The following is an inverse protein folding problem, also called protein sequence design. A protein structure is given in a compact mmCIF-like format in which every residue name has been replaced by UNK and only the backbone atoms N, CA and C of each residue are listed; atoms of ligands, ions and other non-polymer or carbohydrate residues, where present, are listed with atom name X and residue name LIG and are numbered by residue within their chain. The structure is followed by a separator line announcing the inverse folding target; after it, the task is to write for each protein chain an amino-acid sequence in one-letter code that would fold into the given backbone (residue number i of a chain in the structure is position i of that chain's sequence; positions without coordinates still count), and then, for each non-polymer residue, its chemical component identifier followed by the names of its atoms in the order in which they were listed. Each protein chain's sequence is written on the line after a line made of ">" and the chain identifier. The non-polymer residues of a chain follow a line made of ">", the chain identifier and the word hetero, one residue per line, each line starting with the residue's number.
data_IF_167577130959
#
_entry.id   IF_167577130959
#
_cell.length_a   1.000
_cell.length_b   1.000
_cell.length_c   1.000
_cell.angle_alpha   90.00
_cell.angle_beta   90.00
_cell.angle_gamma   90.00
#
_symmetry.space_group_name_H-M   'P 1'
#
loop_
_entity.id
_entity.type
_entity.pdbx_description
1 polymer ?
#
# COMPACT_ATOMS: atom_id res chain seq x y z
N UNK A 1 -28.09 -17.72 -41.86
CA UNK A 1 -28.08 -16.50 -40.86
C UNK A 1 -27.38 -16.34 -40.13
N UNK A 2 -26.18 -16.14 -40.02
CA UNK A 2 -24.99 -16.57 -38.86
C UNK A 2 -25.48 -15.39 -37.55
N UNK A 3 -26.05 -15.48 -36.46
CA UNK A 3 -26.70 -14.51 -35.31
C UNK A 3 -25.35 -13.42 -34.95
N UNK A 4 -25.93 -12.40 -34.80
CA UNK A 4 -25.28 -10.96 -34.43
C UNK A 4 -24.83 -12.00 -32.91
N UNK A 5 -24.81 -12.84 -32.27
CA UNK A 5 -24.01 -13.72 -31.32
C UNK A 5 -22.24 -12.82 -31.82
N UNK A 6 -22.12 -13.56 -32.58
CA UNK A 6 -20.67 -13.25 -33.14
C UNK A 6 -19.91 -11.77 -33.05
N UNK A 7 -20.88 -10.68 -33.17
CA UNK A 7 -20.70 -9.04 -33.13
C UNK A 7 -19.98 -9.22 -31.33
N UNK A 8 -21.03 -9.63 -30.41
CA UNK A 8 -20.85 -9.53 -28.90
C UNK A 8 -19.53 -9.56 -28.58
N UNK A 9 -19.18 -10.73 -29.17
CA UNK A 9 -17.85 -11.48 -28.59
C UNK A 9 -16.38 -10.76 -29.17
N UNK A 10 -16.56 -9.79 -30.57
CA UNK A 10 -15.94 -8.60 -30.75
C UNK A 10 -15.64 -7.42 -29.93
N UNK A 11 -16.94 -6.94 -29.85
CA UNK A 11 -17.00 -5.79 -28.89
C UNK A 11 -16.50 -5.67 -27.30
N UNK A 12 -16.39 -7.28 -26.86
CA UNK A 12 -15.91 -7.54 -25.64
C UNK A 12 -14.32 -7.49 -25.78
N UNK A 13 -13.69 -7.04 -26.81
CA UNK A 13 -12.29 -6.85 -27.54
C UNK A 13 -11.71 -5.78 -27.78
N UNK A 14 -12.60 -4.91 -27.10
CA UNK A 14 -12.71 -3.20 -27.11
C UNK A 14 -11.23 -3.28 -26.27
N UNK A 15 -9.91 -2.75 -26.29
CA UNK A 15 -9.41 -2.38 -24.94
C UNK A 15 -9.99 -1.20 -24.33
N UNK A 16 -10.04 -1.93 -23.20
CA UNK A 16 -10.70 -0.48 -22.04
C UNK A 16 -9.58 0.68 -22.46
N UNK A 17 -10.21 1.53 -22.27
CA UNK A 17 -8.88 2.83 -22.88
C UNK A 17 -8.52 2.92 -21.35
N UNK A 18 -8.58 2.65 -20.24
CA UNK A 18 -7.91 2.41 -18.80
C UNK A 18 -7.44 1.12 -19.18
N UNK A 19 -5.88 1.27 -19.21
CA UNK A 19 -5.06 0.01 -19.46
C UNK A 19 -5.04 -0.51 -17.30
N UNK A 20 -4.91 -1.34 -17.04
CA UNK A 20 -4.70 -1.66 -15.78
C UNK A 20 -3.52 -1.27 -15.11
N UNK A 21 -2.44 -0.96 -16.49
CA UNK A 21 -1.10 -0.59 -15.86
C UNK A 21 -1.34 0.51 -15.66
N UNK A 22 -2.06 1.50 -16.32
CA UNK A 22 -2.38 2.96 -15.75
C UNK A 22 -1.74 3.69 -14.82
N UNK A 23 -1.03 4.49 -14.73
CA UNK A 23 -0.56 5.51 -13.55
C UNK A 23 -1.29 6.50 -12.84
N UNK A 24 -1.91 6.80 -11.62
CA UNK A 24 -2.97 7.78 -10.70
C UNK A 24 -2.78 8.91 -12.32
N UNK A 25 -1.49 9.74 -12.48
CA UNK A 25 -1.52 11.35 -13.17
C UNK A 25 -2.34 10.61 -14.79
N UNK A 26 -1.84 9.49 -15.25
CA UNK A 26 -2.78 9.45 -16.27
C UNK A 26 -4.16 9.16 -16.86
N UNK A 27 -4.66 8.42 -15.41
CA UNK A 27 -6.11 8.50 -15.00
C UNK A 27 -6.50 9.26 -14.55
N UNK A 28 -6.33 10.10 -13.88
CA UNK A 28 -7.00 11.47 -13.25
C UNK A 28 -7.21 12.48 -14.92
N UNK A 29 -6.15 12.21 -15.68
CA UNK A 29 -6.55 13.03 -16.85
C UNK A 29 -7.33 12.59 -17.77
N UNK A 30 -7.65 11.11 -18.02
CA UNK A 30 -8.50 10.64 -18.39
C UNK A 30 -9.43 10.82 -18.28
N UNK A 31 -10.34 11.00 -17.10
CA UNK A 31 -11.10 11.15 -16.35
C UNK A 31 -11.64 12.68 -16.03
N UNK A 32 -10.95 13.89 -16.16
CA UNK A 32 -10.78 15.17 -16.14
C UNK A 32 -11.18 15.51 -14.81
N UNK A 33 -10.64 14.73 -13.70
CA UNK A 33 -10.87 15.20 -12.63
C UNK A 33 -9.99 16.45 -12.00
N UNK A 34 -10.74 17.10 -11.57
CA UNK A 34 -9.91 18.32 -10.71
C UNK A 34 -8.99 17.68 -9.19
N UNK A 35 -7.92 17.97 -8.53
CA UNK A 35 -7.17 17.83 -7.28
C UNK A 35 -8.30 17.26 -6.64
N UNK A 36 -9.09 18.05 -6.45
CA UNK A 36 -10.40 17.62 -4.97
C UNK A 36 -11.29 16.79 -5.44
N UNK A 37 -11.22 16.10 -6.86
CA UNK A 37 -12.29 15.60 -7.21
C UNK A 37 -11.49 14.31 -7.11
N UNK A 38 -10.45 14.28 -7.64
CA UNK A 38 -9.98 13.22 -7.65
C UNK A 38 -9.50 12.28 -6.13
N UNK A 39 -9.25 13.87 -4.73
CA UNK A 39 -9.10 12.60 -4.05
C UNK A 39 -9.68 12.30 -2.96
N UNK A 40 -11.32 12.46 -3.50
CA UNK A 40 -12.54 12.24 -3.20
C UNK A 40 -12.78 10.97 -3.34
N UNK A 41 -12.65 10.47 -5.12
CA UNK A 41 -12.30 9.28 -5.67
C UNK A 41 -11.89 8.45 -4.90
N UNK A 42 -10.04 8.83 -4.36
CA UNK A 42 -9.37 7.73 -3.96
C UNK A 42 -9.73 7.69 -2.42
N UNK A 43 -10.09 8.19 -1.76
CA UNK A 43 -11.04 8.22 -0.70
C UNK A 43 -12.34 7.22 -0.39
N UNK A 44 -13.35 7.62 -1.12
CA UNK A 44 -13.94 6.63 -1.34
C UNK A 44 -14.03 5.30 -2.12
N UNK A 45 -13.49 4.99 -2.91
CA UNK A 45 -13.10 4.02 -3.60
C UNK A 45 -12.21 3.12 -2.22
N UNK A 46 -11.31 3.55 -1.59
CA UNK A 46 -10.46 2.88 -0.58
C UNK A 46 -11.49 2.46 0.65
N UNK A 47 -12.18 3.19 0.76
CA UNK A 47 -13.15 3.14 2.25
C UNK A 47 -14.31 1.63 1.88
N UNK A 48 -14.47 1.67 0.46
CA UNK A 48 -15.49 0.52 0.06
C UNK A 48 -14.31 -0.73 0.12
N UNK A 49 -12.90 -0.90 -0.71
CA UNK A 49 -12.12 -1.88 -0.43
C UNK A 49 -11.62 -2.33 0.95
N UNK A 50 -11.78 -1.79 2.20
CA UNK A 50 -11.22 -1.62 3.50
C UNK A 50 -12.11 -2.59 3.96
N UNK A 51 -13.40 -2.92 4.02
CA UNK A 51 -13.99 -4.07 3.90
C UNK A 51 -12.97 -5.39 3.97
N UNK A 52 -12.77 -5.87 2.60
CA UNK A 52 -11.79 -6.55 1.96
C UNK A 52 -10.25 -6.10 1.94
N UNK A 53 -9.86 -5.43 3.11
CA UNK A 53 -8.39 -5.75 3.58
C UNK A 53 -8.07 -7.11 3.52
N UNK A 54 -6.62 -7.68 3.14
CA UNK A 54 -6.23 -8.74 3.49
C UNK A 54 -6.55 -9.86 2.24
N UNK A 55 -7.68 -9.64 1.59
CA UNK A 55 -7.97 -10.67 0.13
C UNK A 55 -7.41 -10.50 -0.85
N UNK A 56 -6.96 -10.73 -1.76
CA UNK A 56 -6.78 -11.16 -3.27
C UNK A 56 -8.22 -10.81 -3.84
N UNK A 57 -8.01 -10.15 -4.62
CA UNK A 57 -9.11 -9.41 -5.49
C UNK A 57 -9.59 -10.74 -6.12
N UNK A 58 -8.71 -11.74 -6.53
CA UNK A 58 -9.09 -13.16 -7.11
C UNK A 58 -10.38 -14.01 -5.99
N UNK A 59 -9.95 -13.98 -5.14
CA UNK A 59 -10.49 -14.75 -4.13
C UNK A 59 -12.02 -13.75 -3.27
N UNK A 60 -12.78 -12.86 -4.09
CA UNK A 60 -13.70 -12.14 -3.78
C UNK A 60 -14.44 -12.52 -4.82
N UNK A 61 -15.46 -13.31 -4.40
CA UNK A 61 -16.71 -13.14 -5.10
C UNK A 61 -17.32 -12.63 -6.00
N UNK A 62 -17.64 -12.55 -7.42
CA UNK A 62 -18.16 -11.93 -7.90
C UNK A 62 -19.08 -11.26 -7.84
N UNK A 63 -19.96 -11.60 -6.96
CA UNK A 63 -21.26 -11.21 -5.91
C UNK A 63 -20.56 -9.65 -5.46
N UNK A 64 -19.60 -10.03 -4.79
CA UNK A 64 -19.44 -8.91 -3.86
C UNK A 64 -18.54 -7.96 -4.18
N UNK A 65 -17.82 -8.41 -6.03
CA UNK A 65 -16.94 -7.03 -6.79
C UNK A 65 -17.60 -6.81 -7.69
N UNK A 66 -19.15 -6.56 -7.69
CA UNK A 66 -20.29 -6.08 -8.40
C UNK A 66 -20.87 -5.07 -7.24
N UNK A 67 -21.18 -5.44 -6.00
CA UNK A 67 -21.42 -4.72 -5.05
C UNK A 67 -20.09 -3.99 -5.00
N UNK A 68 -18.97 -3.97 -4.42
CA UNK A 68 -18.58 -2.80 -4.04
C UNK A 68 -18.23 -1.63 -5.46
N UNK A 69 -18.44 -2.11 -6.93
CA UNK A 69 -18.53 -1.22 -7.84
C UNK A 69 -19.10 -0.05 -7.35
N UNK A 70 -20.85 -1.22 -7.11
CA UNK A 70 -22.18 -0.64 -7.02
C UNK A 70 -22.20 0.92 -6.12
N UNK A 71 -21.97 0.52 -4.89
CA UNK A 71 -21.49 0.82 -3.65
C UNK A 71 -20.24 2.19 -3.87
N UNK A 72 -19.31 2.02 -4.85
CA UNK A 72 -18.65 2.93 -4.85
C UNK A 72 -19.12 4.13 -5.75
N UNK A 73 -19.94 3.73 -6.71
CA UNK A 73 -20.86 4.35 -7.67
C UNK A 73 -21.39 5.35 -6.72
N UNK A 74 -22.71 4.65 -5.93
CA UNK A 74 -23.56 5.05 -5.34
C UNK A 74 -22.86 6.30 -4.01
N UNK A 75 -21.82 5.89 -3.53
CA UNK A 75 -21.27 7.19 -2.89
C UNK A 75 -20.73 8.39 -3.33
N UNK A 76 -20.00 8.16 -4.60
CA UNK A 76 -19.53 9.06 -5.48
C UNK A 76 -20.69 9.96 -6.51
N UNK A 77 -21.66 9.57 -6.42
CA UNK A 77 -23.04 10.15 -6.79
C UNK A 77 -23.63 11.55 -5.38
N UNK A 78 -23.40 10.24 -4.18
CA UNK A 78 -23.80 11.11 -3.22
C UNK A 78 -23.08 12.03 -2.72
N UNK A 79 -21.55 12.34 -2.71
CA UNK A 79 -20.44 13.50 -2.73
C UNK A 79 -20.50 14.08 -3.88
N UNK A 80 -21.43 14.15 -4.63
CA UNK A 80 -21.56 15.23 -5.37
C UNK A 80 -19.87 15.20 -7.00
N UNK A 81 -19.63 13.79 -6.82
CA UNK A 81 -18.63 13.87 -8.28
C UNK A 81 -19.25 13.41 -9.23
N UNK A 82 -18.77 13.69 -10.23
CA UNK A 82 -19.25 13.43 -11.80
C UNK A 82 -19.24 11.98 -12.19
N UNK A 83 -20.25 11.10 -13.25
CA UNK A 83 -20.29 9.81 -12.83
C UNK A 83 -18.97 9.79 -13.44
N UNK A 84 -18.59 8.32 -13.16
CA UNK A 84 -16.89 7.80 -13.61
C UNK A 84 -17.76 6.61 -14.31
N UNK A 85 -16.80 6.27 -15.36
CA UNK A 85 -17.11 4.53 -16.18
C UNK A 85 -16.49 3.49 -14.91
N UNK A 86 -17.49 2.53 -15.76
CA UNK A 86 -17.45 0.96 -14.86
C UNK A 86 -15.56 0.87 -14.50
N UNK A 87 -14.83 0.97 -15.57
CA UNK A 87 -13.42 0.76 -15.86
C UNK A 87 -12.68 1.70 -15.07
N UNK A 88 -12.83 2.69 -14.84
CA UNK A 88 -12.06 3.68 -13.66
C UNK A 88 -12.34 3.52 -12.44
N UNK A 89 -13.31 2.55 -11.75
CA UNK A 89 -13.70 1.90 -10.78
C UNK A 89 -13.23 0.56 -10.24
N UNK A 90 -13.10 0.02 -11.51
CA UNK A 90 -12.30 -1.79 -11.81
C UNK A 90 -11.04 -1.73 -11.58
N UNK A 91 -10.27 -0.12 -12.19
CA UNK A 91 -9.10 -0.06 -12.57
C UNK A 91 -8.70 0.39 -11.22
N UNK A 92 -9.00 1.21 -10.03
CA UNK A 92 -8.99 1.39 -8.57
C UNK A 92 -8.89 0.68 -7.74
N UNK A 93 -9.92 -0.50 -8.11
CA UNK A 93 -10.46 -1.66 -7.32
C UNK A 93 -9.16 -2.40 -7.01
N UNK A 94 -8.74 -2.47 -8.60
CA UNK A 94 -7.51 -3.16 -8.78
C UNK A 94 -6.00 -2.77 -8.20
N UNK A 95 -5.54 -1.86 -8.18
CA UNK A 95 -4.91 -0.77 -7.46
C UNK A 95 -5.04 -1.00 -6.34
N UNK A 96 -6.37 -0.81 -5.38
CA UNK A 96 -6.56 -0.51 -4.21
C UNK A 96 -6.08 -1.68 -3.24
N UNK A 97 -6.90 -3.13 -3.76
CA UNK A 97 -6.53 -4.16 -3.02
C UNK A 97 -5.46 -4.96 -2.68
N UNK A 98 -4.28 -4.45 -3.53
CA UNK A 98 -2.90 -5.20 -3.42
C UNK A 98 -2.59 -4.40 -2.51
N UNK A 99 -2.67 -2.88 -2.60
CA UNK A 99 -1.95 -2.11 -1.25
C UNK A 99 -3.12 -2.31 -0.05
N UNK A 100 -4.04 -2.92 0.63
CA UNK A 100 -4.95 -2.50 1.57
C UNK A 100 -4.02 -4.44 2.21
N UNK A 101 -4.45 -5.33 1.43
CA UNK A 101 -3.98 -6.55 1.56
C UNK A 101 -2.06 -6.73 2.32
N UNK A 102 -1.47 -5.39 1.85
CA UNK A 102 -0.04 -5.46 2.20
C UNK A 102 -0.11 -4.25 3.50
N UNK A 103 -0.92 -3.60 3.70
CA UNK A 103 -1.21 -2.99 4.64
C UNK A 103 -1.66 -3.88 6.31
N UNK A 104 -2.60 -4.52 5.74
CA UNK A 104 -3.38 -5.57 6.46
C UNK A 104 -2.80 -6.00 6.87
N UNK A 105 -1.50 -7.61 6.08
CA UNK A 105 -0.47 -8.45 6.73
C UNK A 105 0.53 -7.93 7.69
N UNK A 106 0.90 -6.63 7.25
CA UNK A 106 1.54 -5.81 8.63
C UNK A 106 1.12 -5.74 9.62
N UNK A 107 -0.37 -4.93 9.70
CA UNK A 107 -1.08 -5.00 10.74
C UNK A 107 -0.82 -6.36 11.76
N UNK A 108 -1.29 -7.13 10.95
CA UNK A 108 -1.05 -8.81 11.53
C UNK A 108 -0.23 -9.02 11.97
N UNK A 109 0.72 -8.86 11.50
CA UNK A 109 2.17 -9.19 12.01
C UNK A 109 2.39 -8.23 13.45
N UNK A 110 2.89 -7.13 13.14
CA UNK A 110 2.68 -6.24 14.66
C UNK A 110 1.56 -6.92 15.73
N UNK A 111 0.63 -6.96 15.65
CA UNK A 111 -0.50 -7.97 16.43
C UNK A 111 0.27 -8.90 17.05
N UNK A 112 0.22 -9.89 16.11
CA UNK A 112 0.81 -11.21 16.37
C UNK A 112 1.86 -11.06 17.43
N UNK A 113 2.67 -10.49 17.14
CA UNK A 113 4.26 -10.31 17.74
C UNK A 113 3.82 -9.48 19.27
N UNK A 114 2.99 -8.41 19.28
CA UNK A 114 2.72 -7.63 20.72
C UNK A 114 2.02 -8.39 21.19
N UNK A 115 1.10 -9.09 20.72
CA UNK A 115 0.47 -10.44 21.23
C UNK A 115 0.89 -11.67 21.89
N UNK A 116 2.46 -12.28 21.39
CA UNK A 116 3.45 -12.71 21.70
C UNK A 116 4.27 -12.63 23.15
N UNK A 117 4.40 -11.66 22.57
CA UNK A 117 5.28 -10.81 23.73
C UNK A 117 4.85 -9.68 24.76
N UNK A 118 3.85 -9.38 25.00
CA UNK A 118 3.01 -8.44 25.88
C UNK A 118 3.60 -7.37 25.67
N UNK A 119 4.12 -6.70 25.03
CA UNK A 119 4.90 -5.46 24.36
C UNK A 119 4.22 -4.78 22.93
N UNK A 120 4.75 -3.35 23.36
CA UNK A 120 4.33 -2.79 22.00
C UNK A 120 5.33 -2.83 20.64
N UNK A 121 5.29 -3.46 19.55
CA UNK A 121 5.75 -2.96 18.75
C UNK A 121 6.61 -2.30 18.12
N UNK A 122 7.90 -2.33 18.14
CA UNK A 122 9.61 -1.95 18.59
C UNK A 122 9.70 -0.76 17.53
N UNK A 123 8.70 0.22 16.83
CA UNK A 123 8.87 0.68 15.51
C UNK A 123 9.64 1.88 15.77
N UNK A 124 9.95 2.56 16.67
CA UNK A 124 11.65 3.26 16.76
C UNK A 124 12.58 2.93 16.38
N UNK A 125 12.84 2.01 17.20
CA UNK A 125 14.39 1.15 17.56
C UNK A 125 14.48 0.13 15.97
N UNK A 126 13.44 0.10 15.05
CA UNK A 126 13.42 -0.90 13.60
C UNK A 126 14.19 0.53 13.01
N UNK A 127 13.24 1.55 13.12
CA UNK A 127 13.51 2.98 12.09
C UNK A 127 15.21 3.21 12.71
N UNK A 128 15.63 3.49 13.71
CA UNK A 128 17.40 3.61 14.31
C UNK A 128 17.87 2.94 13.49
N UNK A 129 17.96 1.83 13.42
CA UNK A 129 18.70 0.35 12.72
C UNK A 129 18.84 0.62 11.74
N UNK A 130 18.11 0.56 10.23
CA UNK A 130 17.80 1.48 9.40
C UNK A 130 18.40 2.81 8.74
N UNK A 131 18.37 3.59 9.90
CA UNK A 131 18.76 5.22 9.65
C UNK A 131 20.28 4.83 9.87
N UNK A 132 20.96 4.10 10.68
CA UNK A 132 22.13 3.40 10.69
C UNK A 132 23.11 3.07 9.66
N UNK A 133 22.30 2.50 8.71
CA UNK A 133 22.73 2.14 7.43
C UNK A 133 22.54 2.47 6.03
N UNK A 134 21.73 3.65 6.69
CA UNK A 134 21.11 4.58 5.10
C UNK A 134 22.56 5.21 4.31
N UNK A 135 23.43 5.01 4.57
CA UNK A 135 24.61 5.39 3.39
C UNK A 135 24.80 4.33 2.33
N UNK A 136 24.38 3.18 3.02
CA UNK A 136 24.91 1.72 2.36
C UNK A 136 23.63 0.91 1.47
N UNK A 137 22.12 2.12 1.71
CA UNK A 137 21.32 1.33 1.16
C UNK A 137 20.92 2.13 -0.16
N UNK A 138 20.82 1.56 -1.37
CA UNK A 138 20.79 2.19 -2.85
C UNK A 138 19.50 3.18 -2.43
N UNK A 139 20.13 4.40 -3.28
CA UNK A 139 18.54 5.59 -3.13
C UNK A 139 18.22 5.00 -4.14
N UNK A 140 17.98 4.18 -5.16
CA UNK A 140 17.40 4.36 -6.00
C UNK A 140 16.17 3.60 -5.78
N UNK A 141 15.05 3.55 -6.63
CA UNK A 141 13.35 2.51 -6.15
C UNK A 141 13.61 1.20 -5.90
N UNK A 142 13.40 1.51 -4.60
CA UNK A 142 13.65 -0.18 -3.41
C UNK A 142 12.70 -0.70 -3.56
N UNK A 143 11.95 -1.43 -5.00
CA UNK A 143 10.76 -1.79 -4.74
C UNK A 143 10.90 -3.24 -4.58
N UNK A 144 11.81 -3.87 -3.68
CA UNK A 144 11.95 -5.46 -3.56
C UNK A 144 12.94 -5.12 -2.16
N UNK A 145 13.14 -5.67 -1.10
CA UNK A 145 14.32 -5.86 -0.88
C UNK A 145 15.33 -6.48 -0.54
N UNK A 146 14.95 -7.36 -1.87
CA UNK A 146 15.93 -7.83 -2.74
C UNK A 146 16.95 -7.19 -3.30
N UNK A 147 16.85 -5.58 -3.81
CA UNK A 147 17.46 -4.66 -4.10
C UNK A 147 18.42 -3.97 -3.30
N UNK A 148 18.63 -4.38 -2.30
CA UNK A 148 19.29 -4.25 -1.02
C UNK A 148 20.61 -5.13 -0.99
N UNK A 149 21.95 -4.88 -1.44
CA UNK A 149 22.82 -5.74 -0.74
C UNK A 149 22.43 -6.77 0.34
N UNK A 150 22.88 -8.30 0.14
CA UNK A 150 22.53 -8.89 1.11
C UNK A 150 23.53 -8.87 2.94
N UNK A 151 24.63 -8.50 2.27
CA UNK A 151 25.58 -7.94 3.45
C UNK A 151 24.81 -6.78 4.31
N UNK A 152 24.17 -5.63 3.62
CA UNK A 152 23.93 -4.65 4.42
C UNK A 152 22.20 -5.03 4.48
N UNK A 153 21.73 -6.11 3.92
CA UNK A 153 20.43 -6.15 4.55
C UNK A 153 20.67 -7.03 6.43
N UNK A 154 22.30 -8.09 6.12
CA UNK A 154 22.63 -8.86 7.51
C UNK A 154 22.66 -7.71 8.34
N UNK A 155 23.47 -6.59 8.14
CA UNK A 155 23.73 -5.99 9.03
C UNK A 155 22.44 -4.93 9.60
N UNK A 156 21.86 -4.05 8.80
CA UNK A 156 20.20 -3.83 9.55
C UNK A 156 19.65 -4.67 10.13
N UNK A 157 19.63 -6.40 9.97
CA UNK A 157 19.13 -7.37 10.83
C UNK A 157 19.58 -7.60 12.23
N UNK A 158 21.22 -7.43 11.85
CA UNK A 158 21.28 -7.73 13.38
C UNK A 158 21.52 -6.94 14.17
N UNK A 159 22.25 -5.32 13.54
CA UNK A 159 21.68 -4.02 14.88
C UNK A 159 20.10 -4.03 15.02
N UNK A 160 19.22 -4.46 14.34
CA UNK A 160 17.91 -4.11 14.89
C UNK A 160 17.43 -5.11 16.51
N UNK A 161 17.91 -6.36 15.90
CA UNK A 161 17.79 -7.38 17.15
C UNK A 161 18.65 -7.23 17.80
N UNK A 162 20.36 -6.79 17.76
CA UNK A 162 21.28 -6.35 18.85
C UNK A 162 20.45 -5.05 19.93
N UNK A 163 20.07 -4.08 19.48
CA UNK A 163 18.80 -3.10 19.94
C UNK A 163 17.73 -3.61 20.89
N UNK A 164 17.22 -4.72 20.50
CA UNK A 164 16.26 -5.23 20.55
C UNK A 164 16.59 -6.05 21.89
N UNK A 165 17.42 -6.91 21.99
CA UNK A 165 18.02 -7.76 23.03
C UNK A 165 18.81 -6.79 24.48
N UNK A 166 19.16 -5.82 24.00
CA UNK A 166 19.99 -4.69 24.94
C UNK A 166 18.65 -3.96 25.88
N UNK A 167 17.25 -3.76 25.01
CA UNK A 167 15.82 -3.26 25.41
C UNK A 167 15.19 -4.89 26.01
N UNK A 168 16.11 -6.01 26.53
CA UNK A 168 15.17 -7.00 27.08
C UNK A 168 13.84 -7.71 25.99
N UNK A 169 14.02 -7.07 24.83
CA UNK A 169 12.99 -7.47 23.85
C UNK A 169 13.61 -8.68 22.68
N UNK A 170 12.40 -9.51 22.64
CA UNK A 170 13.02 -10.91 21.73
C UNK A 170 12.86 -10.29 20.31
N UNK A 171 13.51 -11.17 19.70
CA UNK A 171 14.05 -10.99 18.35
C UNK A 171 13.07 -10.75 17.34
N UNK A 172 13.29 -10.07 16.50
CA UNK A 172 12.11 -10.28 15.13
C UNK A 172 12.20 -11.10 14.16
N UNK A 173 11.57 -12.06 13.40
CA UNK A 173 11.69 -13.16 12.08
C UNK A 173 12.38 -12.08 10.93
N UNK A 174 13.59 -12.31 10.56
CA UNK A 174 14.29 -11.60 9.63
C UNK A 174 13.65 -10.90 8.77
N UNK A 175 12.86 -11.87 7.38
CA UNK A 175 11.85 -11.87 6.78
C UNK A 175 10.64 -10.87 7.09
N UNK A 176 10.43 -10.86 8.20
CA UNK A 176 9.52 -9.69 8.48
C UNK A 176 9.62 -8.29 8.77
N UNK A 177 11.41 -8.26 9.67
CA UNK A 177 11.82 -7.14 9.67
C UNK A 177 12.11 -6.74 8.28
N UNK A 178 12.57 -7.42 7.66
CA UNK A 178 13.46 -6.46 6.26
C UNK A 178 11.83 -6.33 5.18
N UNK A 179 10.74 -6.87 5.66
CA UNK A 179 9.67 -6.37 4.57
C UNK A 179 8.90 -5.02 5.44
N UNK A 180 9.18 -4.62 7.13
CA UNK A 180 8.92 -3.93 7.56
C UNK A 180 9.85 -2.28 7.44
N UNK A 181 11.56 -2.58 7.35
CA UNK A 181 12.26 -1.74 7.03
C UNK A 181 12.14 -1.70 5.07
N UNK A 182 11.77 -2.30 4.42
CA UNK A 182 11.25 -1.96 3.12
C UNK A 182 10.29 -0.83 2.87
N UNK A 183 9.13 -1.16 3.59
CA UNK A 183 7.87 -0.12 4.16
C UNK A 183 8.37 1.23 3.89
N UNK A 184 9.11 1.22 4.94
CA UNK A 184 9.52 2.14 5.92
C UNK A 184 10.38 2.83 5.26
N UNK A 185 11.79 2.37 4.52
CA UNK A 185 12.35 3.12 3.62
C UNK A 185 11.78 3.15 2.64
N UNK A 186 10.53 2.91 1.85
CA UNK A 186 9.93 3.61 0.53
C UNK A 186 9.19 4.89 0.59
N UNK A 187 8.72 4.98 2.62
CA UNK A 187 7.90 6.44 2.87
C UNK A 187 9.19 7.27 3.31
N UNK A 188 10.39 7.05 4.32
CA UNK A 188 11.19 7.73 4.60
C UNK A 188 12.03 8.19 3.20
N UNK A 189 12.62 7.56 2.46
CA UNK A 189 13.23 8.07 1.14
C UNK A 189 12.57 8.95 0.27
N UNK A 190 11.12 8.78 -0.18
CA UNK A 190 10.45 9.78 -0.91
C UNK A 190 9.63 10.94 -0.30
N UNK A 191 9.44 10.91 0.92
CA UNK A 191 9.35 12.17 1.94
C UNK A 191 10.76 13.32 2.48
N UNK A 192 11.61 12.80 2.33
CA UNK A 192 13.06 13.02 2.62
C UNK A 192 13.17 12.81 3.97
N UNK A 193 14.02 12.90 4.80
CA UNK A 193 14.64 12.36 6.38
C UNK A 193 13.88 13.83 7.07
N UNK A 194 12.69 13.84 6.80
CA UNK A 194 12.44 14.83 7.78
C UNK A 194 12.09 13.92 9.14
N UNK A 195 13.19 14.13 9.76
CA UNK A 195 13.56 14.38 11.32
C UNK A 195 13.48 15.94 11.48
N UNK A 196 12.57 16.49 11.88
CA UNK A 196 13.07 18.04 12.61
C UNK A 196 12.97 17.05 14.07
N UNK A 197 14.82 17.15 14.79
CA UNK A 197 14.53 16.96 15.94
C UNK A 197 13.58 17.36 16.45
N UNK A 198 12.84 16.65 17.64
CA UNK A 198 11.93 17.46 18.63
C UNK A 198 13.05 18.15 19.42
N UNK A 199 13.21 19.25 19.20
CA UNK A 199 14.24 20.65 20.03
C UNK A 199 14.22 20.10 21.35
N UNK A 200 14.90 19.74 22.27
CA UNK A 200 15.12 19.29 23.43
C UNK A 200 15.43 21.23 23.64
N UNK A 201 14.46 21.57 23.98
CA UNK A 201 14.48 22.96 24.74
C UNK A 201 13.02 22.72 25.60
N UNK A 202 13.16 22.37 26.67
CA UNK A 202 13.80 23.54 27.76
C UNK A 202 13.14 24.33 28.78
N UNK A 203 12.58 23.83 29.67
CA UNK A 203 12.49 24.66 30.96
C UNK A 203 12.83 24.09 32.30
N UNK A 204 13.98 24.58 32.96
CA UNK A 204 14.70 24.50 34.15
C UNK A 204 14.39 23.07 35.03
#
# INVERSE_FOLDING_TARGET
>A
MKSTAALWRTAARAPSPLRQRASHPEVKKFLRLSDEQWSLFMRVSQNVCEEHAGYKLSEIPSVERIRMRRQIQTTIREVGLPALDDDAIEWRISKCMPELRVKMRDIKHCHNWEAATRTEFPRQLLREAVLAHSDQIPKENLRYWSHIPEDVRRDIIDDANRRLAEKGMPEVDSKALLYRIRKYMNHWIKKGFVQKPKDRRGSD
#
